data_IF_133972699604
#
_entry.id   IF_133972699604
#
_cell.length_a   1.000
_cell.length_b   1.000
_cell.length_c   1.000
_cell.angle_alpha   90.00
_cell.angle_beta   90.00
_cell.angle_gamma   90.00
#
_symmetry.space_group_name_H-M   'P 1'
#
loop_
_entity.id
_entity.type
_entity.pdbx_description
1 polymer ?
#
# COMPACT_ATOMS: atom_id res chain seq x y z
N UNK A 1 50.97 4.97 14.77
CA UNK A 1 50.09 3.92 14.67
C UNK A 1 49.18 4.67 13.86
N UNK A 2 49.06 4.06 12.74
CA UNK A 2 48.15 4.67 11.53
C UNK A 2 47.04 3.43 11.59
N UNK A 3 45.91 3.72 11.62
CA UNK A 3 44.33 2.99 11.51
C UNK A 3 44.10 2.92 10.53
N UNK A 4 44.63 1.54 9.65
CA UNK A 4 43.81 0.65 8.75
C UNK A 4 42.55 0.33 8.42
N UNK A 5 41.62 1.57 7.93
CA UNK A 5 40.20 1.24 8.21
C UNK A 5 40.34 0.11 6.62
N UNK A 6 40.25 -0.89 7.23
CA UNK A 6 39.85 -2.06 6.16
C UNK A 6 38.25 -1.71 5.78
N UNK A 7 38.23 -1.35 4.32
CA UNK A 7 37.09 -1.11 3.78
C UNK A 7 36.61 -2.46 3.24
N UNK A 8 35.74 -2.93 4.25
CA UNK A 8 34.99 -3.80 4.23
C UNK A 8 33.52 -3.05 4.46
N UNK A 9 32.94 -2.73 2.88
CA UNK A 9 31.23 -2.29 2.38
C UNK A 9 30.69 -3.61 2.02
N UNK A 10 30.66 -4.16 3.43
CA UNK A 10 29.33 -5.13 3.50
C UNK A 10 28.27 -4.36 3.50
N UNK A 11 27.39 -4.20 2.50
CA UNK A 11 26.16 -2.97 2.85
C UNK A 11 25.35 -4.44 3.48
N UNK A 12 25.22 -3.79 4.41
CA UNK A 12 24.27 -4.86 4.98
C UNK A 12 22.74 -4.92 4.49
N UNK A 13 23.18 -5.54 3.67
CA UNK A 13 21.51 -6.16 3.15
C UNK A 13 21.37 -7.08 4.43
N UNK A 14 20.10 -6.33 4.90
CA UNK A 14 18.91 -7.09 5.66
C UNK A 14 18.51 -8.32 5.41
N UNK A 15 18.89 -9.53 5.32
CA UNK A 15 19.21 -11.06 5.02
C UNK A 15 17.88 -11.62 5.36
N UNK A 16 16.84 -10.78 4.35
CA UNK A 16 15.47 -11.22 4.38
C UNK A 16 15.72 -12.27 2.70
N UNK A 17 15.21 -13.17 2.78
CA UNK A 17 14.76 -14.62 1.78
C UNK A 17 14.23 -13.14 0.52
N UNK A 18 12.97 -12.51 0.79
CA UNK A 18 12.50 -11.64 0.13
C UNK A 18 13.25 -10.16 0.18
N UNK A 19 14.45 -9.62 0.44
CA UNK A 19 14.90 -8.36 -0.23
C UNK A 19 14.76 -7.79 -1.03
N UNK A 20 15.53 -8.90 -2.53
CA UNK A 20 15.70 -8.70 -3.64
C UNK A 20 14.03 -8.26 -4.40
N UNK A 21 12.96 -8.95 -4.22
CA UNK A 21 11.61 -8.70 -4.32
C UNK A 21 10.72 -7.50 -3.97
N UNK A 22 11.28 -7.21 -2.32
CA UNK A 22 11.49 -5.87 -2.19
C UNK A 22 11.68 -4.67 -2.96
N UNK A 23 12.92 -4.73 -3.13
CA UNK A 23 13.33 -3.77 -3.93
C UNK A 23 13.11 -3.43 -5.54
N UNK A 24 12.35 -4.67 -5.98
CA UNK A 24 12.32 -4.72 -7.30
C UNK A 24 10.77 -4.20 -7.26
N UNK A 25 9.67 -4.46 -6.19
CA UNK A 25 8.43 -3.82 -6.08
C UNK A 25 8.36 -2.25 -5.49
N UNK A 26 9.84 -1.96 -4.80
CA UNK A 26 10.00 -0.73 -4.34
C UNK A 26 10.17 0.37 -5.67
N UNK A 27 11.31 -0.02 -6.50
CA UNK A 27 11.38 0.62 -7.34
C UNK A 27 10.28 0.73 -8.69
N UNK A 28 9.50 -0.30 -9.09
CA UNK A 28 8.28 -0.29 -9.65
C UNK A 28 7.38 1.23 -9.51
N UNK A 29 7.31 0.68 -8.30
CA UNK A 29 6.31 1.48 -7.08
C UNK A 29 7.08 3.45 -7.26
N UNK A 30 7.93 3.05 -7.06
CA UNK A 30 8.64 4.76 -6.90
C UNK A 30 8.30 5.72 -7.97
N UNK A 31 8.71 4.64 -9.28
CA UNK A 31 8.46 5.09 -11.01
C UNK A 31 7.09 5.73 -11.38
N UNK A 32 6.37 4.46 -11.15
CA UNK A 32 4.85 4.74 -10.92
C UNK A 32 4.33 5.64 -10.05
N UNK A 33 5.00 6.21 -8.56
CA UNK A 33 4.27 7.23 -7.76
C UNK A 33 4.65 8.21 -8.31
N UNK A 34 5.90 8.67 -8.96
CA UNK A 34 6.05 9.92 -9.61
C UNK A 34 5.91 10.12 -10.67
N UNK A 35 5.54 9.30 -12.04
CA UNK A 35 5.65 9.53 -13.53
C UNK A 35 3.31 9.61 -13.32
N UNK A 36 2.99 8.52 -12.42
CA UNK A 36 1.49 8.45 -12.59
C UNK A 36 0.48 9.18 -11.60
N UNK A 37 0.77 8.70 -10.28
CA UNK A 37 0.05 8.82 -9.45
C UNK A 37 0.09 10.43 -9.25
N UNK A 38 1.30 11.11 -8.62
CA UNK A 38 1.43 12.45 -8.62
C UNK A 38 0.71 13.25 -9.75
N UNK A 39 0.19 13.06 -10.91
CA UNK A 39 -0.18 13.40 -12.48
C UNK A 39 -1.62 12.92 -12.48
N UNK A 40 -2.35 12.10 -11.59
CA UNK A 40 -3.91 11.85 -11.46
C UNK A 40 -4.37 10.73 -12.25
N UNK A 41 -3.08 9.75 -12.80
CA UNK A 41 -3.20 8.36 -13.17
C UNK A 41 -3.30 7.63 -11.68
N UNK A 42 -4.53 7.25 -11.73
CA UNK A 42 -4.02 6.01 -10.65
C UNK A 42 -4.50 4.49 -10.60
N UNK A 43 -3.99 4.16 -11.55
CA UNK A 43 -4.49 2.57 -12.42
C UNK A 43 -3.09 1.76 -11.50
N UNK A 44 -3.75 0.87 -10.92
CA UNK A 44 -3.19 0.02 -9.92
C UNK A 44 -2.12 -1.08 -10.76
N UNK A 45 -2.18 -1.01 -12.12
CA UNK A 45 -1.93 -2.71 -12.52
C UNK A 45 -0.21 -2.39 -12.56
N UNK A 46 0.13 -1.10 -12.90
CA UNK A 46 1.54 -1.60 -13.57
C UNK A 46 2.81 -1.88 -12.30
N UNK A 47 2.46 -2.47 -11.17
CA UNK A 47 3.53 -2.95 -10.55
C UNK A 47 2.54 -4.37 -9.71
N UNK A 48 1.95 -4.42 -10.08
CA UNK A 48 0.95 -5.86 -9.69
C UNK A 48 2.03 -7.13 -9.94
N UNK A 49 3.06 -6.78 -10.36
CA UNK A 49 3.46 -8.27 -10.54
C UNK A 49 4.68 -8.48 -9.96
N UNK A 50 5.36 -7.33 -9.27
CA UNK A 50 6.36 -7.25 -8.65
C UNK A 50 5.73 -7.77 -7.31
N UNK A 51 4.91 -7.02 -6.87
CA UNK A 51 3.76 -6.95 -5.94
C UNK A 51 3.38 -8.78 -5.02
N UNK A 52 2.75 -8.73 -6.48
CA UNK A 52 2.36 -10.23 -6.24
C UNK A 52 3.45 -11.29 -6.07
N UNK A 53 5.36 -11.39 -6.42
CA UNK A 53 6.12 -12.18 -6.09
C UNK A 53 6.48 -11.78 -5.02
N UNK A 54 6.30 -10.67 -4.87
CA UNK A 54 7.01 -9.80 -3.09
C UNK A 54 6.15 -10.48 -1.57
N UNK A 55 4.44 -10.46 -2.23
CA UNK A 55 3.27 -10.85 -1.25
C UNK A 55 3.64 -12.31 -0.81
N UNK A 56 4.21 -13.23 -2.14
CA UNK A 56 3.89 -14.85 -1.95
C UNK A 56 4.96 -15.25 -0.53
N UNK A 57 6.48 -14.51 -1.28
CA UNK A 57 7.74 -14.90 -0.64
C UNK A 57 7.52 -14.69 1.04
N UNK A 58 7.06 -13.16 0.98
CA UNK A 58 6.44 -13.00 2.79
C UNK A 58 5.18 -14.32 2.87
N UNK A 59 4.46 -14.29 2.31
CA UNK A 59 3.25 -15.35 3.22
C UNK A 59 4.48 -16.89 3.11
N UNK A 60 5.05 -17.03 2.59
CA UNK A 60 5.94 -18.38 2.32
C UNK A 60 7.41 -18.04 3.69
N UNK A 61 7.31 -16.92 4.49
CA UNK A 61 8.48 -16.63 5.38
C UNK A 61 8.16 -15.84 6.38
N UNK A 62 6.91 -15.77 6.44
CA UNK A 62 6.69 -15.39 7.73
C UNK A 62 6.11 -16.40 8.67
N UNK A 63 6.70 -16.31 9.69
CA UNK A 63 6.84 -17.82 10.75
C UNK A 63 6.01 -17.14 11.35
N UNK A 64 5.70 -15.77 11.79
CA UNK A 64 4.71 -15.60 12.68
C UNK A 64 3.32 -15.28 12.21
N UNK A 65 2.29 -16.18 12.49
CA UNK A 65 0.70 -15.95 12.28
C UNK A 65 0.28 -14.68 12.23
N UNK A 66 0.61 -14.07 13.24
CA UNK A 66 0.41 -12.28 13.47
C UNK A 66 0.53 -11.40 12.18
N UNK A 67 1.88 -11.73 11.47
CA UNK A 67 2.50 -11.25 10.76
C UNK A 67 1.78 -11.34 8.96
N UNK A 68 1.23 -12.38 8.96
CA UNK A 68 0.65 -13.37 7.97
C UNK A 68 -0.90 -12.47 8.17
N UNK A 69 -1.30 -12.57 9.09
CA UNK A 69 -2.95 -11.75 9.19
C UNK A 69 -2.43 -9.96 8.90
N UNK A 70 -1.38 -9.51 9.18
CA UNK A 70 -1.63 -8.40 8.40
C UNK A 70 -1.66 -8.16 7.01
N UNK A 71 -0.89 -9.01 6.74
CA UNK A 71 -0.64 -8.87 4.73
C UNK A 71 -2.05 -9.60 4.40
N UNK A 72 -2.63 -10.21 5.03
CA UNK A 72 -4.15 -10.47 4.91
C UNK A 72 -5.38 -9.25 4.65
N UNK A 73 -5.29 -8.87 5.69
CA UNK A 73 -6.26 -7.63 5.96
C UNK A 73 -5.48 -6.27 5.08
N UNK A 74 -3.70 -5.82 4.90
CA UNK A 74 -3.93 -5.03 4.15
C UNK A 74 -3.58 -5.27 2.62
N UNK A 75 -4.74 -6.58 2.55
CA UNK A 75 -4.84 -6.79 1.15
C UNK A 75 -6.17 -6.74 0.57
N UNK A 76 -6.89 -7.41 1.48
CA UNK A 76 -8.42 -6.93 1.45
C UNK A 76 -8.75 -5.78 1.86
N UNK A 77 -9.39 -4.43 0.93
CA UNK A 77 -9.54 -3.44 1.17
C UNK A 77 -10.20 -3.07 2.17
N UNK A 78 -9.89 -1.94 3.27
CA UNK A 78 -10.69 -1.47 4.30
C UNK A 78 -12.13 -1.53 4.12
N UNK A 79 -12.94 -2.54 5.28
CA UNK A 79 -14.47 -2.24 5.16
C UNK A 79 -14.56 -0.79 5.44
N UNK A 80 -13.96 0.15 5.92
CA UNK A 80 -14.65 1.27 6.27
C UNK A 80 -14.26 2.66 5.25
N UNK A 81 -14.17 2.26 4.25
CA UNK A 81 -14.58 3.69 3.35
C UNK A 81 -15.54 3.64 2.36
N UNK A 82 -16.38 2.83 2.45
CA UNK A 82 -17.64 2.88 1.84
C UNK A 82 -18.80 3.10 2.59
N UNK A 83 -18.73 3.96 3.76
CA UNK A 83 -20.00 4.36 4.29
C UNK A 83 -19.93 5.54 4.68
N UNK A 84 -20.15 6.83 4.01
CA UNK A 84 -20.91 8.27 3.97
C UNK A 84 -21.00 9.41 3.10
N UNK A 85 -21.45 8.84 1.99
CA UNK A 85 -21.57 9.98 1.00
C UNK A 85 -22.84 9.11 0.62
N UNK A 86 -23.87 9.27 1.14
CA UNK A 86 -25.32 10.09 0.95
C UNK A 86 -26.07 9.93 2.06
N UNK A 87 -26.35 11.21 2.30
CA UNK A 87 -27.91 12.00 3.16
C UNK A 87 -27.33 13.59 2.99
N UNK A 88 -28.08 13.46 2.01
CA UNK A 88 -29.03 14.78 1.53
C UNK A 88 -28.05 16.68 2.03
N UNK A 89 -27.83 17.07 1.48
CA UNK A 89 -27.97 18.46 0.92
C UNK A 89 -29.23 18.58 -0.13
N UNK A 90 -30.66 18.76 0.35
CA UNK A 90 -31.07 19.77 -0.57
C UNK A 90 -32.66 20.03 0.28
N UNK A 91 -32.60 21.15 1.03
CA UNK A 91 -34.14 22.49 0.83
C UNK A 91 -34.53 22.66 -0.51
N UNK A 92 -35.71 23.26 0.10
CA UNK A 92 -36.51 23.63 -1.01
C UNK A 92 -37.96 22.47 -0.52
N UNK A 93 -39.19 22.96 0.05
CA UNK A 93 -39.63 24.49 -0.10
C UNK A 93 -41.20 24.27 -0.48
N UNK A 94 -42.65 24.23 -0.04
CA UNK A 94 -43.72 24.82 -0.25
C UNK A 94 -44.67 24.12 0.75
N UNK A 95 -45.79 25.17 0.83
CA UNK A 95 -46.87 25.50 1.92
C UNK A 95 -48.08 24.85 1.47
N UNK A 96 -48.98 25.21 2.46
CA UNK A 96 -50.38 25.25 2.88
C UNK A 96 -50.92 24.22 3.13
N UNK A 97 -51.86 24.11 4.14
CA UNK A 97 -52.78 25.03 4.62
C UNK A 97 -53.67 24.59 5.94
N UNK A 98 -54.44 25.12 6.60
CA UNK A 98 -55.16 25.03 7.61
C UNK A 98 -56.26 23.39 8.05
N UNK A 99 -56.76 23.76 9.12
CA UNK A 99 -58.39 23.51 9.80
C UNK A 99 -58.43 22.45 10.59
N UNK A 100 -58.92 21.53 11.81
CA UNK A 100 -59.85 22.37 12.40
C UNK A 100 -59.13 22.26 14.09
#
# INVERSE_FOLDING_TARGET
>A
MGIKTEKRSKSSSSTSPCAHLRIAYHDCFNRWYSEKFLKGQWDKEDCVAEWRKYRECLSRHLEDKQLSRFLDIGSGGSPDYADRVDSESSADGVSTGSSE
#
